data_IF_289984897332
#
_entry.id   IF_289984897332
#
_cell.length_a   1.000
_cell.length_b   1.000
_cell.length_c   1.000
_cell.angle_alpha   90.00
_cell.angle_beta   90.00
_cell.angle_gamma   90.00
#
_symmetry.space_group_name_H-M   'P 1'
#
loop_
_entity.id
_entity.type
_entity.pdbx_description
1 polymer ?
#
# COMPACT_ATOMS: atom_id res chain seq x y z
N UNK A 1 47.89 -11.89 -11.17
CA UNK A 1 47.86 -11.74 -9.49
C UNK A 1 46.53 -10.18 -9.39
N UNK A 2 45.36 -10.98 -8.85
CA UNK A 2 44.22 -10.31 -8.82
C UNK A 2 44.44 -9.70 -7.26
N UNK A 3 44.38 -8.05 -7.31
CA UNK A 3 44.73 -7.30 -6.52
C UNK A 3 43.01 -7.59 -5.82
N UNK A 4 43.32 -8.10 -4.19
CA UNK A 4 42.25 -8.44 -3.50
C UNK A 4 41.55 -6.87 -3.03
N UNK A 5 40.50 -6.39 -3.36
CA UNK A 5 40.15 -5.38 -3.55
C UNK A 5 39.82 -5.66 -1.96
N UNK A 6 40.09 -4.67 -0.73
CA UNK A 6 39.52 -4.60 0.15
C UNK A 6 38.47 -3.27 0.59
N UNK A 7 37.38 -3.39 1.43
CA UNK A 7 36.76 -2.05 1.77
C UNK A 7 37.56 -1.18 2.49
N UNK A 8 36.94 -0.15 2.96
CA UNK A 8 37.63 0.54 3.69
C UNK A 8 38.02 0.30 5.09
N UNK A 9 37.52 -0.72 5.81
CA UNK A 9 37.90 -0.89 7.31
C UNK A 9 38.58 -2.36 7.15
N UNK A 10 39.36 -2.71 5.47
CA UNK A 10 40.20 -4.05 5.27
C UNK A 10 40.00 -5.21 5.26
N UNK A 11 38.82 -4.98 5.11
CA UNK A 11 37.61 -6.41 5.24
C UNK A 11 37.13 -7.06 3.00
N UNK A 12 38.10 -8.10 3.26
CA UNK A 12 37.78 -8.85 1.63
C UNK A 12 35.94 -7.99 1.22
N UNK A 13 36.38 -7.39 0.23
CA UNK A 13 34.80 -6.74 -0.92
C UNK A 13 34.26 -8.16 -1.42
N UNK A 14 32.76 -8.63 -1.31
CA UNK A 14 32.33 -9.35 -1.76
C UNK A 14 32.54 -9.55 -3.39
N UNK A 15 32.61 -10.69 -3.85
CA UNK A 15 32.74 -10.93 -5.53
C UNK A 15 31.69 -9.99 -6.58
N UNK A 16 30.33 -9.95 -5.49
CA UNK A 16 29.24 -10.04 -6.13
C UNK A 16 29.27 -7.72 -5.96
N UNK A 17 30.64 -7.08 -5.84
CA UNK A 17 30.81 -6.05 -5.98
C UNK A 17 31.46 -5.44 -6.96
N UNK A 18 32.43 -6.41 -7.57
CA UNK A 18 33.72 -6.52 -8.22
C UNK A 18 32.88 -5.96 -9.75
N UNK A 19 33.26 -5.36 -10.31
CA UNK A 19 32.89 -4.84 -11.96
C UNK A 19 33.05 -5.81 -12.96
N UNK A 20 34.10 -7.06 -12.63
CA UNK A 20 34.40 -8.57 -13.37
C UNK A 20 33.66 -9.07 -13.36
N UNK A 21 32.67 -9.18 -12.25
CA UNK A 21 32.19 -10.58 -11.52
C UNK A 21 30.38 -10.52 -12.47
N UNK A 22 30.56 -9.15 -12.84
CA UNK A 22 28.90 -8.83 -13.77
C UNK A 22 29.61 -9.19 -15.32
N UNK A 23 30.49 -9.20 -15.80
CA UNK A 23 30.94 -9.08 -16.93
C UNK A 23 30.33 -10.42 -17.77
N UNK A 24 29.94 -10.49 -18.32
CA UNK A 24 29.38 -11.41 -19.72
C UNK A 24 28.16 -12.11 -18.77
N UNK A 25 27.67 -12.21 -17.57
CA UNK A 25 26.55 -11.92 -16.69
C UNK A 25 25.34 -11.37 -17.45
N UNK A 26 24.33 -11.96 -17.87
CA UNK A 26 23.18 -11.12 -18.10
C UNK A 26 22.32 -10.59 -16.68
N UNK A 27 22.35 -9.05 -16.47
CA UNK A 27 21.53 -8.96 -15.37
C UNK A 27 20.12 -10.06 -15.09
N UNK A 28 20.10 -10.73 -14.01
CA UNK A 28 18.78 -11.08 -13.43
C UNK A 28 17.52 -11.05 -14.16
N UNK A 29 17.33 -9.72 -14.44
CA UNK A 29 16.10 -9.20 -14.60
C UNK A 29 16.18 -9.07 -16.65
N UNK A 30 17.30 -8.61 -17.36
CA UNK A 30 18.11 -8.21 -18.40
C UNK A 30 16.97 -8.96 -19.62
N UNK A 31 15.51 -7.92 -19.45
CA UNK A 31 14.68 -8.70 -21.17
C UNK A 31 13.23 -8.83 -20.04
N UNK A 32 12.71 -8.79 -18.80
CA UNK A 32 11.98 -8.31 -17.68
C UNK A 32 11.66 -6.80 -18.05
N UNK A 33 10.74 -6.25 -19.12
CA UNK A 33 10.03 -4.93 -19.16
C UNK A 33 9.34 -5.47 -17.55
N UNK A 34 9.61 -5.00 -16.69
CA UNK A 34 8.46 -4.25 -15.87
C UNK A 34 7.89 -2.42 -16.01
N UNK A 35 6.96 -2.38 -16.62
CA UNK A 35 6.40 -1.05 -16.37
C UNK A 35 6.80 -0.68 -15.54
N UNK A 36 7.18 0.67 -15.61
CA UNK A 36 7.97 1.54 -14.94
C UNK A 36 6.80 2.03 -14.00
N UNK A 37 5.98 2.32 -14.56
CA UNK A 37 4.27 2.85 -14.08
C UNK A 37 3.95 2.20 -12.54
N UNK A 38 3.18 2.23 -11.65
CA UNK A 38 2.20 2.00 -10.64
C UNK A 38 1.11 1.43 -11.54
N UNK A 39 0.36 0.42 -10.85
CA UNK A 39 -0.63 -0.74 -11.19
C UNK A 39 -1.35 1.16 -11.74
N UNK A 40 -2.56 0.87 -12.77
CA UNK A 40 -3.51 2.06 -13.47
C UNK A 40 -4.65 1.85 -11.75
N UNK A 41 -5.93 3.12 -12.13
CA UNK A 41 -6.86 2.71 -11.24
C UNK A 41 -8.01 1.70 -11.59
N UNK A 42 -7.73 1.43 -13.27
CA UNK A 42 -8.57 0.63 -13.59
C UNK A 42 -7.87 -0.64 -12.87
N UNK A 43 -7.05 -1.49 -13.45
CA UNK A 43 -5.67 -2.18 -12.67
C UNK A 43 -6.15 -2.78 -11.48
N UNK A 44 -6.17 -1.03 -10.47
CA UNK A 44 -6.69 -1.82 -9.27
C UNK A 44 -7.58 -1.84 -8.68
N UNK A 45 -9.00 -1.47 -9.20
CA UNK A 45 -10.33 -1.59 -9.28
C UNK A 45 -10.66 -3.00 -9.60
N UNK A 46 -10.00 -3.77 -11.18
CA UNK A 46 -10.16 -5.28 -11.67
C UNK A 46 -9.51 -5.96 -10.05
N UNK A 47 -8.60 -5.21 -9.50
CA UNK A 47 -8.03 -6.39 -8.46
C UNK A 47 -9.00 -6.41 -7.06
N UNK A 48 -9.55 -5.27 -7.19
CA UNK A 48 -10.87 -5.37 -6.07
C UNK A 48 -11.99 -6.47 -6.00
N UNK A 49 -12.54 -6.15 -7.39
CA UNK A 49 -13.65 -6.63 -7.83
C UNK A 49 -13.64 -8.17 -8.08
N UNK A 50 -11.92 -8.80 -8.46
CA UNK A 50 -11.89 -10.39 -8.06
C UNK A 50 -11.56 -10.82 -6.85
N UNK A 51 -11.07 -9.84 -6.21
CA UNK A 51 -10.62 -10.24 -4.42
C UNK A 51 -12.56 -10.94 -3.84
N UNK A 52 -13.48 -10.45 -4.40
CA UNK A 52 -14.60 -11.05 -4.31
C UNK A 52 -15.38 -10.71 -2.82
N UNK A 53 -16.30 -11.25 -2.52
CA UNK A 53 -16.91 -10.52 -1.27
C UNK A 53 -17.43 -11.47 0.04
N UNK A 54 -16.70 -12.26 0.21
CA UNK A 54 -16.01 -13.29 1.01
C UNK A 54 -15.19 -12.44 1.73
N UNK A 55 -15.33 -13.17 3.16
CA UNK A 55 -14.06 -12.30 4.47
C UNK A 55 -12.76 -11.83 4.20
N UNK A 56 -12.34 -12.82 3.21
CA UNK A 56 -10.96 -12.77 2.87
C UNK A 56 -11.08 -12.02 1.85
N UNK A 57 -11.94 -11.67 0.62
CA UNK A 57 -11.73 -10.92 -0.07
C UNK A 57 -12.21 -9.20 0.45
N UNK A 58 -13.04 -9.25 1.47
CA UNK A 58 -13.60 -8.00 1.88
C UNK A 58 -12.34 -7.30 2.48
N UNK A 59 -11.46 -8.18 3.56
CA UNK A 59 -10.24 -7.82 3.95
C UNK A 59 -9.47 -7.59 3.23
N UNK A 60 -9.52 -8.25 2.04
CA UNK A 60 -8.09 -7.62 1.04
C UNK A 60 -8.31 -6.39 0.42
N UNK A 61 -9.76 -6.17 -0.41
CA UNK A 61 -10.23 -5.18 -0.72
C UNK A 61 -9.97 -4.04 0.44
N UNK A 62 -10.39 -3.88 1.41
CA UNK A 62 -10.04 -2.85 2.74
C UNK A 62 -8.33 -2.74 2.67
N UNK A 63 -7.50 -3.95 2.42
CA UNK A 63 -6.28 -3.29 2.78
C UNK A 63 -5.58 -2.21 1.42
N UNK A 64 -6.53 -2.74 0.72
CA UNK A 64 -5.65 -2.59 -1.13
C UNK A 64 -6.40 -0.84 -1.05
N UNK A 65 -7.48 -0.39 -0.26
CA UNK A 65 -7.74 0.86 -0.19
C UNK A 65 -7.26 1.19 0.88
N UNK A 66 -6.90 1.20 1.76
CA UNK A 66 -5.91 1.94 2.98
C UNK A 66 -4.63 2.17 2.08
N UNK A 67 -3.67 1.23 1.30
CA UNK A 67 -2.66 1.39 0.87
C UNK A 67 -2.64 2.35 -0.04
N UNK A 68 -3.80 2.26 -0.90
CA UNK A 68 -3.95 3.33 -1.72
C UNK A 68 -4.19 4.43 -1.71
N UNK A 69 -5.32 4.36 -0.79
CA UNK A 69 -5.99 6.17 -0.90
C UNK A 69 -5.68 6.71 0.20
N UNK A 70 -5.46 6.18 1.26
CA UNK A 70 -4.23 6.50 2.56
C UNK A 70 -2.78 6.63 2.22
N UNK A 71 -2.44 5.67 1.01
CA UNK A 71 -0.62 6.13 0.86
C UNK A 71 -0.28 5.45 2.23
N UNK A 72 -0.61 4.34 2.59
CA UNK A 72 0.06 3.54 3.95
C UNK A 72 1.16 2.82 3.36
N UNK A 73 2.60 2.75 4.24
CA UNK A 73 3.38 1.36 4.20
C UNK A 73 2.01 0.01 4.40
N UNK A 74 2.57 -1.06 4.19
CA UNK A 74 2.18 -1.95 4.86
C UNK A 74 2.02 -2.47 6.02
N UNK A 75 2.92 -2.33 6.88
CA UNK A 75 3.84 -2.27 8.44
C UNK A 75 2.62 -1.24 8.82
N UNK A 76 2.29 0.05 8.28
CA UNK A 76 1.10 0.46 9.29
C UNK A 76 0.23 0.52 9.05
N UNK A 77 -0.06 0.04 7.38
CA UNK A 77 -1.83 -0.15 7.60
C UNK A 77 -1.88 -1.62 8.81
N UNK A 78 -1.33 -2.54 8.09
CA UNK A 78 -1.63 -3.80 9.24
C UNK A 78 -1.73 -3.88 11.00
N UNK A 79 -0.80 -2.41 10.90
CA UNK A 79 -0.80 -1.97 12.55
C UNK A 79 -1.81 -0.89 13.40
N UNK A 80 -2.77 -0.96 11.95
CA UNK A 80 -4.08 -0.35 12.75
C UNK A 80 -4.74 -1.07 13.72
N UNK A 81 -5.63 -0.17 14.14
CA UNK A 81 -6.66 -0.58 15.17
C UNK A 81 -8.07 -0.11 14.89
N UNK A 82 -8.99 -0.45 14.95
CA UNK A 82 -10.18 -0.26 15.28
C UNK A 82 -10.31 1.68 15.20
N UNK A 83 -9.86 1.53 16.85
CA UNK A 83 -9.68 2.85 17.28
C UNK A 83 -8.80 3.70 16.65
N UNK A 84 -8.00 3.56 16.35
CA UNK A 84 -7.29 4.62 15.16
C UNK A 84 -7.97 5.65 13.63
N UNK A 85 -8.98 5.03 13.30
CA UNK A 85 -9.94 5.41 12.35
C UNK A 85 -10.62 6.09 13.31
N UNK A 86 -11.00 7.77 12.51
CA UNK A 86 -11.58 8.22 12.48
C UNK A 86 -12.35 8.79 11.15
N UNK A 87 -13.44 7.89 10.89
CA UNK A 87 -14.52 8.32 9.90
C UNK A 87 -15.37 9.52 9.68
N UNK A 88 -15.78 9.93 10.76
CA UNK A 88 -16.22 11.77 10.89
C UNK A 88 -15.18 12.90 9.83
N UNK A 89 -13.79 12.55 10.40
CA UNK A 89 -12.78 13.63 10.23
C UNK A 89 -12.44 13.10 8.79
N UNK A 90 -12.55 11.95 8.44
CA UNK A 90 -11.78 11.44 7.41
C UNK A 90 -10.50 10.75 7.25
N UNK A 91 -10.25 9.94 8.80
CA UNK A 91 -8.81 10.74 8.95
C UNK A 91 -8.36 9.09 9.39
N UNK A 92 -7.29 8.35 9.25
CA UNK A 92 -6.40 7.21 10.22
C UNK A 92 -5.03 7.99 10.84
N UNK A 93 -4.93 7.37 11.90
CA UNK A 93 -3.98 7.75 12.78
C UNK A 93 -2.59 6.45 12.87
N UNK A 94 -2.15 7.03 12.15
CA UNK A 94 -0.73 5.98 12.21
C UNK A 94 -0.03 6.24 13.48
N UNK A 95 0.22 5.33 14.37
CA UNK A 95 1.12 5.69 15.82
C UNK A 95 2.17 5.47 15.48
N UNK A 96 3.15 4.55 14.56
CA UNK A 96 4.14 4.67 14.43
C UNK A 96 4.47 4.35 13.11
N UNK A 97 4.59 5.50 12.20
CA UNK A 97 5.54 6.33 10.85
C UNK A 97 6.75 5.91 10.81
N UNK A 98 7.36 6.21 9.97
CA UNK A 98 8.51 6.48 9.76
C UNK A 98 9.46 7.21 10.93
N UNK A 99 10.68 6.57 11.35
CA UNK A 99 11.11 7.21 12.40
C UNK A 99 10.56 7.17 13.70
N UNK A 100 9.60 6.75 13.76
CA UNK A 100 8.72 6.07 15.01
C UNK A 100 7.45 7.02 15.59
N UNK A 101 7.56 8.04 14.49
CA UNK A 101 6.74 9.46 14.48
C UNK A 101 5.19 8.56 14.73
N UNK A 102 4.12 9.13 15.36
CA UNK A 102 2.80 9.81 15.36
C UNK A 102 2.34 10.53 14.09
N UNK A 103 1.77 9.69 12.92
CA UNK A 103 0.88 10.88 12.16
C UNK A 103 -0.36 10.34 11.80
N UNK A 104 -1.63 11.36 11.56
CA UNK A 104 -2.62 11.93 10.96
C UNK A 104 -2.63 11.71 9.44
N UNK A 105 -3.49 10.89 8.71
CA UNK A 105 -3.35 10.43 7.19
C UNK A 105 -4.92 10.65 6.50
N UNK A 106 -4.88 12.02 6.18
CA UNK A 106 -6.75 11.33 5.08
C UNK A 106 -6.53 10.59 4.09
N UNK A 107 -8.12 10.14 4.40
CA UNK A 107 -8.70 9.21 2.91
C UNK A 107 -9.77 9.83 2.52
N UNK A 108 -10.22 9.74 1.53
CA UNK A 108 -11.56 10.27 0.74
C UNK A 108 -13.25 9.25 1.01
N UNK A 109 -13.84 9.97 0.81
CA UNK A 109 -15.38 9.26 0.85
C UNK A 109 -15.56 8.16 0.70
N UNK A 110 -15.15 7.75 -1.03
CA UNK A 110 -15.15 6.41 -1.45
C UNK A 110 -14.50 5.53 -0.88
N UNK A 111 -13.21 6.02 -0.48
CA UNK A 111 -12.47 4.74 0.81
C UNK A 111 -13.00 4.29 1.52
N UNK A 112 -13.61 5.73 2.19
CA UNK A 112 -14.59 4.92 3.41
C UNK A 112 -15.69 4.06 3.14
N UNK A 113 -16.26 4.39 2.07
CA UNK A 113 -17.29 3.83 1.43
C UNK A 113 -17.10 1.91 1.27
N UNK A 114 -15.51 2.02 0.71
CA UNK A 114 -14.87 0.41 -0.12
C UNK A 114 -14.50 -0.33 1.59
N UNK A 115 -13.72 0.71 2.18
CA UNK A 115 -13.54 0.15 3.83
C UNK A 115 -14.98 -0.72 4.62
N UNK A 116 -15.96 0.40 4.42
CA UNK A 116 -17.03 -0.35 5.36
C UNK A 116 -17.61 -1.27 5.26
N UNK A 117 -17.18 -1.92 4.42
CA UNK A 117 -17.81 -3.57 4.03
C UNK A 117 -17.18 -4.49 4.42
N UNK A 118 -15.89 -3.94 5.02
CA UNK A 118 -14.83 -4.68 5.44
C UNK A 118 -15.12 -4.32 7.23
N UNK A 119 -15.51 -3.61 7.70
CA UNK A 119 -15.64 -2.87 9.05
C UNK A 119 -16.98 -3.24 9.42
N UNK A 120 -17.93 -3.51 8.72
CA UNK A 120 -18.61 -4.90 8.97
C UNK A 120 -18.77 -6.28 9.35
N UNK A 121 -17.82 -6.86 8.81
CA UNK A 121 -17.27 -8.04 9.28
C UNK A 121 -16.44 -8.08 9.97
N UNK A 122 -15.58 -6.85 10.31
CA UNK A 122 -14.28 -7.22 11.40
C UNK A 122 -15.04 -7.12 12.75
N UNK A 123 -16.20 -6.05 13.11
CA UNK A 123 -16.80 -6.33 14.33
C UNK A 123 -17.39 -7.49 14.88
N UNK A 124 -17.49 -8.50 13.75
CA UNK A 124 -17.35 -9.63 14.29
C UNK A 124 -16.41 -10.68 14.47
N UNK A 125 -15.32 -10.15 14.43
CA UNK A 125 -13.87 -10.84 14.94
C UNK A 125 -13.51 -10.49 16.18
N UNK A 126 -12.55 -11.58 16.70
CA UNK A 126 -11.82 -10.63 18.07
C UNK A 126 -11.32 -9.54 18.33
N UNK A 127 -11.36 -9.07 19.52
CA UNK A 127 -10.59 -7.05 19.25
C UNK A 127 -9.08 -7.54 19.26
N UNK A 128 -9.14 -6.50 18.31
CA UNK A 128 -7.30 -6.68 18.18
C UNK A 128 -6.83 -5.75 16.80
N UNK A 129 -6.46 -6.14 15.74
CA UNK A 129 -6.16 -5.06 14.90
C UNK A 129 -6.80 -5.28 13.67
N UNK A 130 -6.87 -4.64 13.01
CA UNK A 130 -7.82 -3.68 12.11
C UNK A 130 -7.98 -5.19 11.06
N UNK A 131 -6.36 -5.22 10.13
CA UNK A 131 -6.59 -6.33 9.28
C UNK A 131 -6.03 -7.55 10.31
N UNK A 132 -6.77 -8.67 10.15
CA UNK A 132 -6.68 -9.74 11.00
C UNK A 132 -6.51 -11.31 10.48
N UNK A 133 -6.12 -12.29 11.21
CA UNK A 133 -6.60 -13.73 10.57
C UNK A 133 -8.08 -13.82 10.92
N UNK A 134 -8.41 -14.14 9.59
CA UNK A 134 -10.36 -14.66 9.78
C UNK A 134 -11.05 -15.55 10.25
N UNK A 135 -9.98 -16.54 9.88
CA UNK A 135 -10.53 -18.53 10.45
C UNK A 135 -9.40 -19.19 10.90
N UNK A 136 -9.57 -20.24 11.51
CA UNK A 136 -8.99 -21.34 11.91
C UNK A 136 -8.09 -20.84 13.21
N UNK A 137 -7.20 -21.44 13.99
CA UNK A 137 -6.70 -21.25 15.36
C UNK A 137 -5.93 -20.27 15.96
N UNK A 138 -5.49 -19.17 14.61
CA UNK A 138 -5.16 -18.12 14.80
C UNK A 138 -6.04 -16.70 14.52
N UNK A 139 -7.58 -17.00 14.48
CA UNK A 139 -8.39 -15.74 14.36
C UNK A 139 -8.13 -14.84 15.14
N UNK A 140 -8.23 -13.65 14.82
CA UNK A 140 -7.86 -12.33 15.22
C UNK A 140 -6.61 -11.46 15.89
N UNK A 141 -5.52 -12.60 15.43
CA UNK A 141 -4.53 -12.46 15.88
C UNK A 141 -4.20 -11.62 14.62
N UNK A 142 -2.55 -10.53 14.30
CA UNK A 142 -2.20 -9.57 13.69
C UNK A 142 -2.15 -10.38 11.71
N UNK A 143 -2.84 -10.27 11.13
CA UNK A 143 -2.19 -10.76 9.89
C UNK A 143 -0.71 -10.42 8.97
N UNK A 144 -0.25 -11.34 8.94
CA UNK A 144 1.46 -11.15 8.71
C UNK A 144 1.49 -10.60 7.49
N UNK A 145 2.74 -9.75 7.44
CA UNK A 145 3.03 -8.88 5.57
C UNK A 145 3.39 -9.33 4.66
N UNK A 146 3.84 -11.11 4.98
CA UNK A 146 4.00 -11.85 3.81
C UNK A 146 2.99 -12.51 3.35
N UNK A 147 2.15 -13.20 4.39
CA UNK A 147 0.71 -13.77 3.89
C UNK A 147 -0.21 -12.63 3.05
N UNK A 148 -0.12 -11.15 3.38
CA UNK A 148 -0.91 -10.19 3.17
C UNK A 148 -0.30 -9.92 1.45
N UNK A 149 0.98 -9.70 1.29
CA UNK A 149 1.60 -9.72 -0.19
C UNK A 149 1.78 -10.56 -0.90
N UNK A 150 1.29 -11.36 -0.48
CA UNK A 150 1.06 -13.28 -1.38
C UNK A 150 -0.28 -13.07 -1.68
N UNK A 151 -1.11 -12.89 -0.82
CA UNK A 151 -2.35 -12.88 -1.64
C UNK A 151 -3.07 -11.73 -2.30
N UNK A 152 -2.28 -10.42 -2.44
CA UNK A 152 -2.50 -9.34 -3.33
C UNK A 152 -1.87 -9.71 -4.24
N UNK A 153 -0.68 -10.23 -4.40
CA UNK A 153 0.20 -11.28 -5.77
C UNK A 153 -0.77 -12.20 -6.60
N UNK A 154 -1.48 -13.09 -5.65
CA UNK A 154 -2.05 -13.81 -6.07
C UNK A 154 -3.48 -13.06 -7.31
N UNK A 155 -4.10 -12.52 -6.09
CA UNK A 155 -5.38 -11.93 -6.88
C UNK A 155 -5.13 -11.21 -7.96
N UNK A 156 -4.33 -10.72 -7.88
CA UNK A 156 -3.45 -9.55 -9.19
C UNK A 156 -3.37 -10.11 -10.68
N UNK A 157 -2.96 -11.32 -10.33
CA UNK A 157 -2.42 -12.61 -11.27
C UNK A 157 -3.70 -12.97 -11.80
N UNK A 158 -4.60 -13.32 -10.76
CA UNK A 158 -6.16 -13.99 -11.58
C UNK A 158 -6.76 -12.58 -12.01
N UNK A 159 -6.80 -11.55 -11.84
CA UNK A 159 -7.79 -10.47 -12.18
C UNK A 159 -6.32 -9.76 -13.41
N UNK A 160 -5.42 -11.01 -14.04
CA UNK A 160 -4.40 -10.34 -15.66
C UNK A 160 -3.53 -9.30 -15.34
N UNK A 161 -3.70 -8.79 -14.20
CA UNK A 161 -3.04 -7.89 -14.00
C UNK A 161 -1.46 -8.43 -13.83
N UNK A 162 -0.81 -7.59 -15.63
CA UNK A 162 0.74 -8.38 -15.96
C UNK A 162 2.07 -7.15 -15.10
N UNK A 163 1.15 -6.54 -14.73
CA UNK A 163 2.35 -5.37 -14.07
C UNK A 163 2.12 -5.79 -12.20
N UNK A 164 3.83 -5.94 -11.75
CA UNK A 164 4.32 -6.10 -10.19
C UNK A 164 2.51 -5.04 -9.42
N UNK A 165 2.10 -5.57 -9.04
CA UNK A 165 0.63 -5.70 -8.08
C UNK A 165 1.51 -6.14 -6.74
N UNK A 166 2.10 -4.64 -5.77
CA UNK A 166 2.35 -5.15 -4.54
C UNK A 166 2.12 -3.85 -3.63
N UNK A 167 1.86 -3.64 -2.24
CA UNK A 167 1.79 -2.75 -1.57
C UNK A 167 2.43 -1.23 -1.54
N UNK A 168 4.02 -1.06 -1.93
CA UNK A 168 4.53 -0.38 -2.59
C UNK A 168 4.09 0.38 -3.78
N UNK A 169 3.49 -0.11 -4.40
CA UNK A 169 3.26 0.41 -6.40
C UNK A 169 1.91 0.91 -5.81
N UNK A 170 1.04 0.75 -4.98
CA UNK A 170 -0.41 0.92 -4.39
C UNK A 170 -0.14 2.17 -3.75
N UNK A 171 0.47 2.52 -3.24
CA UNK A 171 0.79 3.81 -2.40
C UNK A 171 2.12 4.46 -3.35
N UNK A 172 2.43 4.27 -4.40
CA UNK A 172 3.22 5.14 -5.67
C UNK A 172 1.95 5.39 -6.65
N UNK A 173 0.86 4.54 -6.72
CA UNK A 173 -0.41 4.99 -7.41
C UNK A 173 -0.52 6.23 -6.90
N UNK A 174 -1.35 6.27 -5.79
CA UNK A 174 -1.85 7.64 -4.58
C UNK A 174 -0.78 8.81 -4.88
N UNK A 175 0.60 8.93 -5.40
CA UNK A 175 1.23 9.70 -5.32
C UNK A 175 1.13 9.98 -6.45
N UNK A 176 1.30 9.29 -7.77
CA UNK A 176 1.13 9.95 -9.23
C UNK A 176 -0.22 10.26 -9.61
N UNK A 177 -1.10 10.05 -8.79
CA UNK A 177 -2.65 10.31 -8.73
C UNK A 177 -2.72 11.85 -8.24
N UNK A 178 -2.37 11.94 -6.95
CA UNK A 178 -2.05 13.28 -6.59
C UNK A 178 -1.38 14.56 -7.42
N UNK A 179 0.18 14.30 -7.81
CA UNK A 179 0.77 14.61 -8.83
C UNK A 179 -0.15 15.02 -9.65
N UNK A 180 -0.97 14.71 -10.60
CA UNK A 180 -1.41 14.47 -11.85
C UNK A 180 -2.75 15.04 -11.63
N UNK A 181 -3.50 15.60 -10.06
CA UNK A 181 -4.67 16.03 -9.79
C UNK A 181 -4.16 17.65 -9.49
N UNK A 182 -2.27 17.79 -9.64
CA UNK A 182 -1.93 18.86 -9.10
C UNK A 182 -1.70 19.22 -8.18
N UNK A 183 -1.85 18.46 -6.81
CA UNK A 183 -1.70 18.47 -5.64
C UNK A 183 -0.28 19.08 -5.19
N UNK A 184 -0.02 20.50 -4.54
CA UNK A 184 1.61 20.77 -4.55
C UNK A 184 2.36 19.22 -4.13
N UNK A 185 3.50 18.63 -4.00
CA UNK A 185 4.56 18.15 -3.66
C UNK A 185 4.70 18.31 -2.47
N UNK A 186 4.79 19.63 -1.41
CA UNK A 186 4.78 19.46 -0.31
C UNK A 186 3.65 19.09 0.27
N UNK A 187 2.17 18.75 0.04
CA UNK A 187 0.90 18.16 0.20
C UNK A 187 1.41 16.97 0.22
N UNK A 188 1.86 15.78 -0.99
CA UNK A 188 1.91 14.81 -1.28
C UNK A 188 2.81 13.90 -0.16
N UNK A 189 4.10 14.80 -0.32
CA UNK A 189 5.02 14.87 0.46
C UNK A 189 4.60 13.94 2.59
N UNK A 190 4.00 15.03 3.14
CA UNK A 190 3.09 15.15 4.00
C UNK A 190 2.07 13.84 4.21
N UNK A 191 1.55 13.99 3.18
CA UNK A 191 0.31 12.83 2.65
C UNK A 191 0.56 11.30 3.30
N UNK A 192 2.23 10.85 2.62
CA UNK A 192 3.27 9.90 2.19
C UNK A 192 4.12 10.01 3.72
N UNK A 193 3.93 10.81 4.55
CA UNK A 193 5.03 10.90 5.69
C UNK A 193 6.18 10.89 5.35
N UNK A 194 6.61 11.79 4.66
CA UNK A 194 7.88 12.31 4.47
C UNK A 194 7.80 13.78 4.80
N UNK A 195 8.17 13.35 5.98
CA UNK A 195 8.91 15.24 6.90
C UNK A 195 9.95 15.47 6.23
N UNK A 196 9.92 16.91 5.95
CA UNK A 196 11.14 17.48 5.92
C UNK A 196 10.57 19.00 6.71
N UNK A 197 10.84 18.78 8.34
CA UNK A 197 10.77 19.68 9.13
C UNK A 197 9.15 19.70 10.10
N UNK A 198 9.07 20.63 10.65
CA UNK A 198 8.22 20.51 11.75
C UNK A 198 7.17 19.96 11.62
N UNK A 199 6.11 19.46 12.60
CA UNK A 199 4.86 18.41 12.10
C UNK A 199 3.31 19.85 11.58
N UNK A 200 3.35 19.23 10.63
CA UNK A 200 2.38 19.94 9.96
C UNK A 200 1.04 19.42 11.00
N UNK A 201 -0.10 20.45 10.77
CA UNK A 201 -1.27 19.89 10.56
C UNK A 201 -2.19 18.90 9.92
N UNK A 202 -3.11 17.77 10.14
CA UNK A 202 -3.13 16.81 8.73
C UNK A 202 -4.33 17.68 8.19
N UNK A 203 -4.21 17.07 6.66
CA UNK A 203 -4.71 18.20 5.64
C UNK A 203 -6.60 18.11 5.53
N UNK A 204 -6.82 19.07 5.41
CA UNK A 204 -8.27 19.07 5.62
C UNK A 204 -8.96 18.24 4.73
N UNK A 205 -9.78 17.91 4.87
CA UNK A 205 -10.72 16.62 4.25
C UNK A 205 -11.29 16.98 3.00
N UNK A 206 -11.18 18.92 2.90
CA UNK A 206 -11.99 19.18 1.89
C UNK A 206 -10.76 19.24 0.38
N UNK A 207 -10.06 18.97 0.78
CA UNK A 207 -8.40 19.17 -0.09
C UNK A 207 -8.46 17.66 -0.67
N UNK A 208 -9.19 16.45 -0.09
CA UNK A 208 -9.04 15.74 -0.85
C UNK A 208 -10.26 14.57 -1.31
N UNK A 209 -11.39 15.53 -1.13
CA UNK A 209 -12.59 15.28 -1.59
C UNK A 209 -12.89 15.96 -2.61
N UNK A 210 -12.30 17.16 -3.03
CA UNK A 210 -12.07 17.25 -4.91
C UNK A 210 -11.42 16.37 -5.87
N UNK A 211 -11.41 14.90 -5.25
CA UNK A 211 -11.56 14.10 -6.03
C UNK A 211 -12.95 13.39 -6.57
N UNK A 212 -12.62 14.23 -7.63
CA UNK A 212 -13.66 12.95 -8.75
C UNK A 212 -13.28 11.36 -8.20
N UNK A 213 -14.22 10.83 -7.47
CA UNK A 213 -14.40 9.73 -7.51
C UNK A 213 -14.07 8.45 -8.75
N UNK A 214 -13.16 7.62 -8.64
CA UNK A 214 -13.35 6.86 -10.54
C UNK A 214 -14.41 6.50 -10.80
N UNK A 215 -15.29 7.11 -11.42
CA UNK A 215 -16.20 6.63 -12.47
C UNK A 215 -16.14 5.33 -12.53
N UNK A 216 -17.02 4.30 -11.93
CA UNK A 216 -17.32 3.05 -11.55
C UNK A 216 -18.41 3.40 -12.16
N UNK A 217 -18.51 2.95 -13.63
CA UNK A 217 -19.86 2.96 -14.34
C UNK A 217 -20.70 1.56 -13.53
N UNK A 218 -21.43 2.43 -12.81
CA UNK A 218 -22.86 1.20 -12.37
C UNK A 218 -23.38 0.53 -13.63
N UNK A 219 -23.29 -0.49 -13.90
CA UNK A 219 -24.05 -1.25 -15.02
C UNK A 219 -24.86 -0.99 -14.53
N UNK A 220 -25.94 -0.65 -15.93
CA UNK A 220 -27.73 -0.33 -15.65
C UNK A 220 -27.94 -1.76 -16.41
N UNK A 221 -28.18 -2.19 -15.58
CA UNK A 221 -28.99 -3.87 -15.16
C UNK A 221 -28.81 -3.98 -13.94
N UNK A 222 -30.54 -4.26 -13.82
CA UNK A 222 -31.60 -4.66 -12.95
C UNK A 222 -31.99 -5.25 -12.53
#
# INVERSE_FOLDING_TARGET
MSELLLDAAGRRRSPATLPEFHAGRRPRKKGMRYPAYPPTIEEIVSVMRHAGDGVHGLRLRGLIVVLWRAGLRICEALALAEADLDARRGSLLVRRGKGGRRCEVGMDDWAWEQLAAWLDVRVELPVGPLFCVVNGTTRGRPWAAAAARTELRHVAREAGVRRRFAPHQLRHAHAVEMAREGVPLIVIQRQLGHYVGDPAPPIPRERLTDRRSPHIMRDPCG
#
